data_IF_875836752611
#
_entry.id   IF_875836752611
#
_cell.length_a   1.000
_cell.length_b   1.000
_cell.length_c   1.000
_cell.angle_alpha   90.00
_cell.angle_beta   90.00
_cell.angle_gamma   90.00
#
_symmetry.space_group_name_H-M   'P 1'
#
loop_
_entity.id
_entity.type
_entity.pdbx_description
1 polymer ?
#
# COMPACT_ATOMS: atom_id res chain seq x y z
N UNK A 1 4.62 -6.33 -2.24
CA UNK A 1 5.85 -6.18 -1.58
C UNK A 1 7.13 -6.11 -2.49
N UNK A 2 8.11 -5.04 -2.69
CA UNK A 2 8.54 -4.68 -3.86
C UNK A 2 9.56 -6.45 -4.17
N UNK A 3 9.57 -6.67 -5.64
CA UNK A 3 10.25 -7.77 -6.44
C UNK A 3 9.87 -9.16 -5.70
N UNK A 4 8.23 -9.26 -5.37
CA UNK A 4 8.22 -10.35 -4.99
C UNK A 4 6.61 -10.50 -5.20
N UNK A 5 5.49 -9.25 -5.22
CA UNK A 5 4.00 -9.04 -5.46
C UNK A 5 3.82 -8.86 -6.86
N UNK A 6 3.57 -9.40 -7.70
CA UNK A 6 3.85 -9.26 -9.26
C UNK A 6 2.32 -10.23 -9.30
N UNK A 7 1.75 -10.19 -10.62
CA UNK A 7 0.45 -10.62 -10.84
C UNK A 7 0.54 -12.29 -10.92
N UNK A 8 1.29 -12.59 -10.93
CA UNK A 8 1.53 -14.36 -11.04
C UNK A 8 1.22 -14.52 -8.99
N UNK A 9 2.18 -13.81 -8.50
CA UNK A 9 2.11 -13.71 -6.65
C UNK A 9 0.64 -13.25 -6.70
N UNK A 10 -0.03 -12.80 -6.84
CA UNK A 10 -1.38 -11.97 -6.62
C UNK A 10 -2.43 -13.34 -6.82
N UNK A 11 -2.05 -13.93 -8.45
CA UNK A 11 -3.11 -14.77 -9.05
C UNK A 11 -2.98 -16.22 -7.91
N UNK A 12 -1.81 -16.79 -7.13
CA UNK A 12 -1.72 -17.56 -6.27
C UNK A 12 -2.38 -17.32 -4.95
N UNK A 13 -2.31 -16.21 -4.72
CA UNK A 13 -2.84 -15.56 -3.26
C UNK A 13 -4.48 -15.78 -3.53
N UNK A 14 -4.97 -15.39 -4.18
CA UNK A 14 -6.35 -15.13 -4.62
C UNK A 14 -7.74 -16.14 -4.09
N UNK A 15 -7.24 -17.37 -4.20
CA UNK A 15 -7.97 -18.64 -3.71
C UNK A 15 -8.43 -18.84 -2.50
N UNK A 16 -7.21 -17.93 -2.01
CA UNK A 16 -6.83 -18.04 -0.10
C UNK A 16 -8.16 -17.17 0.64
N UNK A 17 -9.20 -16.57 -0.40
CA UNK A 17 -10.18 -15.21 -0.10
C UNK A 17 -9.82 -14.11 0.36
N UNK A 18 -8.79 -13.57 -0.62
CA UNK A 18 -8.69 -12.02 -0.96
C UNK A 18 -9.51 -10.98 -1.60
N UNK A 19 -10.15 -10.00 -1.09
CA UNK A 19 -11.20 -9.43 -1.54
C UNK A 19 -10.42 -8.21 -2.41
N UNK A 20 -8.96 -8.13 -2.66
CA UNK A 20 -8.19 -6.69 -3.10
C UNK A 20 -6.99 -7.33 -2.89
N UNK A 21 -5.86 -7.30 -4.15
CA UNK A 21 -4.36 -7.53 -3.84
C UNK A 21 -3.82 -6.14 -4.22
N UNK A 22 -2.54 -6.06 -3.68
CA UNK A 22 -1.45 -4.95 -3.97
C UNK A 22 -0.54 -5.42 -4.97
N UNK A 23 -0.61 -5.12 -6.07
CA UNK A 23 0.89 -5.16 -6.37
C UNK A 23 1.96 -4.05 -6.49
N UNK A 24 3.44 -4.46 -6.42
CA UNK A 24 4.80 -3.60 -6.75
C UNK A 24 4.53 -3.46 -5.59
N UNK A 25 5.52 -1.86 -4.74
CA UNK A 25 6.51 -1.00 -4.70
C UNK A 25 7.42 -0.72 -5.64
N UNK A 26 6.28 -0.37 -6.76
CA UNK A 26 7.38 0.15 -8.03
C UNK A 26 7.88 1.37 -8.00
N UNK A 27 8.89 1.44 -8.88
CA UNK A 27 9.69 2.33 -8.93
C UNK A 27 9.56 3.67 -10.14
N UNK A 28 8.62 4.64 -10.14
CA UNK A 28 8.80 5.22 -11.67
C UNK A 28 9.46 6.30 -12.43
N UNK A 29 10.22 6.53 -11.77
CA UNK A 29 11.31 7.80 -12.21
C UNK A 29 12.79 7.83 -11.92
N UNK A 30 13.75 8.09 -12.43
CA UNK A 30 15.21 7.63 -12.47
C UNK A 30 15.68 7.92 -11.07
N UNK A 31 15.15 8.69 -10.29
CA UNK A 31 15.91 8.62 -8.46
C UNK A 31 15.07 7.50 -8.27
N UNK A 32 14.12 7.07 -8.31
CA UNK A 32 13.81 6.22 -7.33
C UNK A 32 14.13 4.61 -7.87
N UNK A 33 14.68 4.38 -9.40
CA UNK A 33 14.59 3.24 -10.16
C UNK A 33 16.18 3.28 -9.90
N UNK A 34 17.15 4.16 -9.58
CA UNK A 34 18.29 4.31 -9.27
C UNK A 34 18.58 3.64 -8.19
N UNK A 35 17.87 4.87 -7.04
CA UNK A 35 17.71 3.91 -5.79
C UNK A 35 17.62 2.00 -5.84
N UNK A 36 16.15 1.39 -6.02
CA UNK A 36 15.85 0.47 -6.51
C UNK A 36 17.31 -0.71 -6.89
N UNK A 37 17.63 0.04 -8.15
CA UNK A 37 18.95 -0.48 -8.61
C UNK A 37 20.51 -0.70 -7.24
N UNK A 38 20.12 -0.05 -6.28
CA UNK A 38 21.18 0.23 -4.80
C UNK A 38 20.50 -0.75 -3.91
N UNK A 39 19.46 -0.90 -3.81
CA UNK A 39 19.12 -2.15 -2.99
C UNK A 39 19.17 -3.35 -3.56
N UNK A 40 18.79 -3.49 -4.74
CA UNK A 40 19.16 -4.33 -5.51
C UNK A 40 20.67 -4.90 -5.56
N UNK A 41 21.97 -4.03 -5.43
CA UNK A 41 23.77 -4.59 -5.21
C UNK A 41 23.35 -4.76 -4.01
N UNK A 42 22.42 -4.19 -3.18
CA UNK A 42 22.74 -4.66 -1.35
C UNK A 42 21.78 -6.03 -1.44
N UNK A 43 21.58 -6.91 -2.24
CA UNK A 43 21.00 -7.95 -1.97
C UNK A 43 19.33 -8.23 -1.10
N UNK A 44 19.09 -7.39 -1.23
CA UNK A 44 17.59 -7.27 -1.37
C UNK A 44 16.14 -6.96 -3.10
N UNK A 45 15.83 -8.00 -2.46
CA UNK A 45 14.80 -7.88 -3.72
C UNK A 45 13.94 -6.76 -4.07
N UNK A 46 13.88 -5.78 -5.23
CA UNK A 46 13.29 -4.95 -6.26
C UNK A 46 12.77 -5.35 -7.52
N UNK A 47 11.94 -4.34 -7.40
CA UNK A 47 11.49 -4.47 -9.39
C UNK A 47 12.96 -3.97 -10.13
N UNK A 48 13.08 -4.34 -11.16
CA UNK A 48 13.86 -3.43 -12.15
C UNK A 48 13.43 -3.54 -13.54
N UNK A 49 12.89 -2.14 -13.90
CA UNK A 49 12.27 -1.97 -14.84
C UNK A 49 12.67 -0.39 -15.46
N UNK A 50 12.86 -0.06 -16.61
CA UNK A 50 13.30 1.48 -16.88
C UNK A 50 11.62 2.34 -16.65
N UNK A 51 12.25 3.91 -16.78
CA UNK A 51 10.99 4.36 -16.64
C UNK A 51 10.07 4.36 -17.93
N UNK A 52 10.49 3.91 -19.02
CA UNK A 52 10.11 3.79 -20.63
C UNK A 52 9.01 2.42 -20.20
N UNK A 53 9.15 1.15 -19.07
CA UNK A 53 8.67 0.13 -19.31
C UNK A 53 7.49 -0.32 -18.49
N UNK A 54 7.71 0.56 -17.10
CA UNK A 54 7.30 0.03 -16.20
C UNK A 54 5.53 0.30 -15.91
N UNK A 55 5.23 1.36 -16.56
CA UNK A 55 3.82 1.56 -16.51
C UNK A 55 3.09 0.42 -17.85
N UNK A 56 3.62 -0.33 -19.08
CA UNK A 56 3.37 -1.18 -19.55
C UNK A 56 3.22 -2.53 -18.89
N UNK A 57 4.82 -2.57 -17.92
CA UNK A 57 4.66 -3.77 -16.70
C UNK A 57 3.09 -3.84 -15.86
N UNK A 58 3.26 -2.30 -15.39
CA UNK A 58 2.02 -2.90 -14.16
C UNK A 58 0.67 -2.67 -15.37
N UNK A 59 0.41 -2.36 -16.38
CA UNK A 59 -0.30 -2.87 -16.63
C UNK A 59 -1.12 -4.36 -17.22
N UNK A 60 0.04 -4.97 -18.08
CA UNK A 60 -0.17 -6.42 -18.14
C UNK A 60 0.03 -7.44 -16.84
N UNK A 61 0.46 -6.53 -15.63
CA UNK A 61 0.43 -7.79 -14.28
C UNK A 61 -0.87 -7.03 -13.61
N UNK A 62 -1.81 -6.14 -13.85
CA UNK A 62 -3.21 -5.88 -13.68
C UNK A 62 -3.85 -6.67 -14.58
N UNK A 63 -3.91 -6.74 -16.01
CA UNK A 63 -4.94 -7.34 -16.56
C UNK A 63 -4.68 -9.07 -16.37
N UNK A 64 -3.18 -9.57 -16.09
CA UNK A 64 -3.09 -11.15 -16.30
C UNK A 64 -4.09 -11.00 -14.86
N UNK A 65 -4.28 -10.61 -13.83
CA UNK A 65 -5.15 -10.70 -12.53
C UNK A 65 -6.42 -10.67 -12.81
N UNK A 66 -7.40 -9.52 -13.59
CA UNK A 66 -8.51 -9.21 -14.15
C UNK A 66 -9.01 -10.20 -14.87
N UNK A 67 -7.95 -10.74 -16.01
CA UNK A 67 -8.58 -11.64 -16.83
C UNK A 67 -9.57 -13.28 -16.32
N UNK A 68 -8.85 -13.32 -14.98
CA UNK A 68 -9.38 -14.41 -13.88
C UNK A 68 -10.03 -14.28 -12.74
N UNK A 69 -10.14 -13.19 -12.33
CA UNK A 69 -10.74 -13.00 -11.20
C UNK A 69 -11.23 -11.60 -11.21
N UNK A 70 -12.35 -11.58 -10.35
CA UNK A 70 -13.24 -10.44 -10.71
C UNK A 70 -12.96 -9.47 -9.13
N UNK A 71 -11.87 -9.59 -8.54
CA UNK A 71 -11.06 -8.87 -7.73
C UNK A 71 -10.67 -7.25 -7.77
N UNK A 72 -10.36 -6.79 -6.49
CA UNK A 72 -9.98 -5.28 -6.47
C UNK A 72 -8.34 -5.44 -6.71
N UNK A 73 -7.60 -4.40 -7.72
CA UNK A 73 -6.87 -4.64 -7.72
C UNK A 73 -6.21 -3.24 -7.32
N UNK A 74 -4.45 -2.86 -6.84
CA UNK A 74 -3.87 -1.87 -6.48
C UNK A 74 -2.75 -1.94 -6.87
N UNK A 75 -1.85 -0.88 -7.43
CA UNK A 75 -0.46 -0.64 -7.63
C UNK A 75 0.37 0.12 -6.59
N UNK A 76 1.29 -0.04 -5.62
CA UNK A 76 1.68 0.23 -4.72
C UNK A 76 2.98 1.24 -5.51
N UNK A 77 3.46 2.41 -5.57
CA UNK A 77 4.08 3.35 -6.12
C UNK A 77 5.29 4.02 -5.37
N UNK A 78 6.11 4.26 -6.03
CA UNK A 78 6.97 5.29 -5.55
C UNK A 78 7.76 6.08 -6.95
N UNK A 79 7.29 7.83 -6.51
CA UNK A 79 8.14 8.27 -7.55
C UNK A 79 8.44 9.70 -6.22
N UNK A 80 9.16 10.55 -7.24
CA UNK A 80 9.96 11.94 -6.85
C UNK A 80 8.91 13.02 -7.88
N UNK A 81 8.06 12.04 -8.74
CA UNK A 81 7.53 13.11 -9.62
C UNK A 81 5.66 12.82 -9.66
N UNK A 82 4.96 14.01 -10.17
CA UNK A 82 3.63 13.61 -9.89
C UNK A 82 3.15 12.60 -11.20
N UNK A 83 3.68 13.40 -12.26
CA UNK A 83 3.30 12.83 -13.55
C UNK A 83 3.01 11.12 -13.64
N UNK A 84 4.14 10.55 -13.56
CA UNK A 84 4.36 8.92 -13.64
C UNK A 84 2.84 8.68 -12.91
N UNK A 85 3.19 8.79 -11.44
CA UNK A 85 1.79 8.24 -11.10
C UNK A 85 0.52 8.41 -11.47
N UNK A 86 0.57 9.85 -12.21
CA UNK A 86 -1.11 10.35 -13.33
C UNK A 86 -1.28 9.37 -14.54
N UNK A 87 0.03 8.86 -15.00
CA UNK A 87 -0.11 8.04 -15.94
C UNK A 87 -0.06 6.56 -15.72
N UNK A 88 0.09 6.04 -14.57
CA UNK A 88 -0.16 4.80 -14.07
C UNK A 88 -1.62 4.88 -13.65
N UNK A 89 -2.01 5.66 -13.15
CA UNK A 89 -3.44 6.00 -12.51
C UNK A 89 -4.82 5.97 -13.85
N UNK A 90 -4.10 5.76 -14.70
CA UNK A 90 -5.00 5.38 -16.30
C UNK A 90 -5.46 4.38 -16.71
N UNK A 91 -4.66 3.48 -16.10
CA UNK A 91 -4.87 2.01 -16.22
C UNK A 91 -5.82 1.72 -15.75
N UNK A 92 -7.12 0.97 -16.83
CA UNK A 92 -8.27 0.28 -16.40
C UNK A 92 -7.79 -0.84 -15.79
N UNK A 93 -7.10 -1.85 -15.86
CA UNK A 93 -7.11 -2.83 -14.91
C UNK A 93 -6.69 -2.13 -13.45
N UNK A 94 -6.02 -0.86 -13.01
CA UNK A 94 -6.06 -0.49 -11.78
C UNK A 94 -7.52 0.01 -10.95
N UNK A 95 -7.69 -0.12 -9.90
CA UNK A 95 -8.42 -0.02 -9.42
C UNK A 95 -8.36 1.11 -8.26
N UNK A 96 -7.08 0.69 -8.25
CA UNK A 96 -6.67 1.93 -6.80
C UNK A 96 -5.12 2.19 -7.57
N UNK A 97 -4.65 3.22 -7.32
CA UNK A 97 -2.94 3.53 -7.04
C UNK A 97 -3.23 4.15 -5.53
N UNK A 98 -1.77 3.09 -5.35
CA UNK A 98 -1.19 3.07 -3.84
C UNK A 98 -0.03 3.83 -3.87
N UNK A 99 -0.07 5.34 -2.97
CA UNK A 99 1.24 6.56 -2.79
C UNK A 99 1.65 5.48 -1.94
N UNK A 100 3.05 5.24 -1.75
CA UNK A 100 3.94 4.43 -0.88
C UNK A 100 4.93 5.82 0.04
N UNK A 101 3.98 5.51 1.05
CA UNK A 101 4.24 6.41 2.34
C UNK A 101 5.11 6.28 3.53
N UNK A 102 5.64 4.71 2.99
CA UNK A 102 5.98 4.19 4.05
C UNK A 102 7.17 3.10 3.71
N UNK A 103 7.56 3.00 3.20
CA UNK A 103 9.36 1.95 2.96
C UNK A 103 10.03 3.15 3.63
N UNK A 104 10.94 2.14 4.13
CA UNK A 104 11.95 2.64 5.10
C UNK A 104 13.55 2.40 4.65
N UNK A 105 13.59 1.61 3.12
CA UNK A 105 14.72 1.64 2.69
C UNK A 105 15.67 2.85 2.42
N UNK A 106 17.07 2.61 3.17
CA UNK A 106 17.30 4.13 2.88
C UNK A 106 17.43 4.84 2.18
N UNK A 107 18.08 3.87 0.55
CA UNK A 107 17.58 4.57 -0.60
C UNK A 107 16.64 5.09 -1.08
N UNK A 108 15.35 5.07 -0.86
CA UNK A 108 14.31 5.14 -1.16
C UNK A 108 13.93 6.56 0.05
N UNK A 109 14.54 6.68 1.02
CA UNK A 109 14.28 7.89 1.90
C UNK A 109 15.41 8.85 1.22
N UNK A 110 16.67 8.68 1.19
CA UNK A 110 17.34 9.64 0.75
C UNK A 110 17.62 10.51 -1.00
N UNK A 111 16.28 10.17 -1.85
CA UNK A 111 15.49 10.73 -2.83
C UNK A 111 14.10 11.53 -2.44
N UNK A 112 13.74 10.94 -0.69
CA UNK A 112 12.70 12.02 -0.43
C UNK A 112 11.25 11.19 -0.59
N UNK A 113 11.48 9.91 -0.74
CA UNK A 113 10.36 9.06 -1.08
C UNK A 113 9.91 7.82 0.51
N UNK A 114 8.89 6.98 0.45
CA UNK A 114 8.36 6.27 1.36
C UNK A 114 8.49 6.74 2.49
N UNK A 115 8.80 6.51 3.75
CA UNK A 115 8.36 7.06 5.01
C UNK A 115 9.07 8.81 5.27
N UNK A 116 9.81 9.19 4.38
CA UNK A 116 10.51 9.98 4.43
C UNK A 116 9.28 11.24 4.23
N UNK A 117 8.21 10.91 3.39
CA UNK A 117 6.98 11.98 2.73
C UNK A 117 6.83 12.35 4.37
N UNK A 118 6.22 11.45 5.21
CA UNK A 118 5.66 11.60 6.58
C UNK A 118 6.28 12.60 7.37
N UNK A 119 7.63 12.86 7.46
CA UNK A 119 8.26 13.84 8.03
C UNK A 119 8.05 15.19 7.58
N UNK A 120 7.16 15.38 6.17
CA UNK A 120 6.95 16.90 6.01
C UNK A 120 5.66 16.82 5.82
N UNK A 121 4.20 16.58 6.63
CA UNK A 121 3.03 16.74 6.18
C UNK A 121 2.93 17.68 5.20
N UNK A 122 2.99 19.07 5.17
CA UNK A 122 2.88 19.98 4.46
C UNK A 122 3.09 19.91 3.03
N UNK A 123 4.32 18.98 2.68
CA UNK A 123 4.43 18.17 1.04
C UNK A 123 3.68 17.35 0.69
N UNK A 124 3.60 16.37 1.90
CA UNK A 124 2.70 15.04 1.64
C UNK A 124 1.68 15.58 1.49
N UNK A 125 0.67 16.70 1.67
CA UNK A 125 -0.64 17.30 1.75
C UNK A 125 -0.55 18.41 0.08
N UNK A 126 0.11 18.74 -0.56
CA UNK A 126 0.48 19.27 -1.27
C UNK A 126 0.86 18.38 -2.51
N UNK A 127 1.22 17.10 -2.58
CA UNK A 127 1.35 16.58 -3.65
C UNK A 127 -0.21 15.47 -3.87
N UNK A 128 -0.70 14.93 -2.57
CA UNK A 128 -1.54 14.45 -2.39
C UNK A 128 -3.01 14.67 -3.27
N UNK A 129 -2.95 15.94 -2.91
CA UNK A 129 -4.32 16.81 -3.30
C UNK A 129 -3.85 17.20 -5.07
N UNK A 130 -2.72 17.16 -5.45
CA UNK A 130 -2.65 17.16 -7.00
C UNK A 130 -2.66 16.10 -7.71
N UNK A 131 -2.68 14.95 -6.88
CA UNK A 131 -2.75 13.64 -7.64
C UNK A 131 -4.40 13.07 -7.23
N UNK A 132 -4.86 13.54 -6.26
CA UNK A 132 -6.30 13.12 -6.22
C UNK A 132 -7.03 13.85 -6.83
N UNK A 133 -6.61 14.97 -7.48
CA UNK A 133 -7.23 15.66 -8.90
C UNK A 133 -7.30 15.20 -10.01
N UNK A 134 -5.94 14.66 -10.14
CA UNK A 134 -5.74 14.39 -11.59
C UNK A 134 -5.81 12.54 -11.86
N UNK A 135 -5.96 11.77 -10.70
CA UNK A 135 -6.01 10.24 -10.99
C UNK A 135 -7.50 10.39 -11.34
N UNK A 136 -6.95 9.04 -12.59
CA UNK A 136 -7.92 7.96 -12.85
C UNK A 136 -8.48 7.03 -12.20
N UNK A 137 -7.57 6.01 -11.98
CA UNK A 137 -8.25 5.58 -10.18
C UNK A 137 -8.37 6.28 -9.38
N UNK A 138 -8.81 5.25 -8.17
CA UNK A 138 -9.22 5.69 -6.89
C UNK A 138 -7.83 5.75 -6.21
N UNK A 139 -7.58 6.62 -5.00
CA UNK A 139 -6.43 6.60 -4.47
C UNK A 139 -6.23 5.94 -3.06
N UNK A 140 -5.09 5.23 -2.57
CA UNK A 140 -4.75 4.57 -1.74
C UNK A 140 -3.71 5.02 -0.80
N UNK A 141 -3.36 5.98 0.14
CA UNK A 141 -2.08 6.03 0.64
C UNK A 141 -1.79 4.97 2.05
N UNK A 142 -0.47 4.17 1.41
CA UNK A 142 -0.26 3.88 2.42
C UNK A 142 1.05 4.33 3.88
N UNK A 143 1.23 4.31 4.33
CA UNK A 143 1.94 4.91 5.97
C UNK A 143 2.62 3.95 6.68
N UNK A 144 3.47 4.57 7.05
CA UNK A 144 4.16 3.65 8.46
C UNK A 144 4.05 4.48 9.58
N UNK A 145 3.50 3.40 10.40
CA UNK A 145 3.14 3.92 11.76
C UNK A 145 4.80 4.27 12.76
N UNK A 146 4.38 4.68 13.84
CA UNK A 146 5.60 5.38 14.71
C UNK A 146 6.63 5.73 14.24
N UNK A 147 6.57 6.76 13.09
CA UNK A 147 7.81 7.43 12.22
C UNK A 147 8.16 7.92 13.68
N UNK A 148 9.82 8.47 13.93
CA UNK A 148 10.23 9.22 14.49
C UNK A 148 9.97 10.72 14.38
N UNK A 149 9.59 11.28 15.29
CA UNK A 149 9.10 12.94 15.41
C UNK A 149 8.05 12.86 14.39
N UNK A 150 6.91 11.79 13.84
CA UNK A 150 5.91 12.09 13.17
C UNK A 150 4.69 11.89 14.16
N UNK A 151 3.87 12.82 13.78
CA UNK A 151 2.65 12.67 14.74
C UNK A 151 1.71 11.78 13.53
N UNK A 152 1.71 10.47 13.63
CA UNK A 152 0.80 9.31 12.66
C UNK A 152 -0.49 9.67 12.33
N UNK A 153 -1.04 9.96 13.81
CA UNK A 153 -2.94 10.47 13.87
C UNK A 153 -3.13 11.85 12.96
N UNK A 154 -2.08 12.76 13.02
CA UNK A 154 -2.35 13.71 12.63
C UNK A 154 -2.14 14.11 11.03
N UNK A 155 -1.32 13.13 11.04
CA UNK A 155 -1.25 12.30 9.10
C UNK A 155 -2.11 11.93 8.62
N UNK A 156 -2.62 10.69 9.16
CA UNK A 156 -4.10 10.23 9.05
C UNK A 156 -5.01 10.75 8.81
N UNK A 157 -5.69 11.92 9.75
CA UNK A 157 -6.58 12.75 9.61
C UNK A 157 -6.61 13.65 8.66
N UNK A 158 -5.22 14.33 8.37
CA UNK A 158 -4.77 14.94 7.13
C UNK A 158 -5.27 13.82 5.31
N UNK A 159 -4.67 12.67 5.36
CA UNK A 159 -4.72 12.29 3.96
C UNK A 159 -6.33 12.35 4.02
N UNK A 160 -7.13 11.81 5.59
CA UNK A 160 -9.04 11.63 5.80
C UNK A 160 -9.87 13.13 4.59
N UNK A 161 -8.83 14.31 5.37
CA UNK A 161 -9.22 15.49 5.08
C UNK A 161 -9.25 15.66 3.32
N UNK A 162 -8.45 15.37 3.01
CA UNK A 162 -8.26 15.40 1.68
C UNK A 162 -8.69 14.34 0.95
N UNK A 163 -9.22 13.80 0.87
CA UNK A 163 -10.28 12.47 0.44
C UNK A 163 -10.31 11.56 -0.40
N UNK A 164 -8.74 11.11 0.20
CA UNK A 164 -8.44 9.47 -0.47
C UNK A 164 -9.22 8.76 0.23
N UNK A 165 -8.89 7.58 -1.05
CA UNK A 165 -10.34 6.70 -1.12
C UNK A 165 -9.59 5.74 0.62
N UNK A 166 -8.45 4.92 0.66
CA UNK A 166 -8.06 4.24 1.30
C UNK A 166 -6.86 4.54 1.95
N UNK A 167 -6.84 4.39 3.22
CA UNK A 167 -5.42 4.70 4.74
C UNK A 167 -5.04 3.50 4.73
N UNK A 168 -4.35 2.80 3.91
CA UNK A 168 -3.56 1.55 4.49
C UNK A 168 -2.71 1.70 5.25
N UNK A 169 -2.68 1.07 6.79
CA UNK A 169 -1.70 1.52 7.41
C UNK A 169 -0.66 0.26 8.40
N UNK A 170 0.64 0.51 8.19
CA UNK A 170 1.36 -0.56 8.13
C UNK A 170 2.02 0.17 9.91
N UNK A 171 0.96 -0.60 10.73
CA UNK A 171 0.97 -0.39 12.46
C UNK A 171 2.17 -0.99 13.16
N UNK A 172 3.49 -0.42 12.32
CA UNK A 172 4.78 -0.91 13.15
C UNK A 172 4.66 -0.74 14.28
N UNK A 173 5.12 -1.55 15.69
CA UNK A 173 5.72 -0.95 16.79
C UNK A 173 7.53 -1.15 16.77
N UNK A 174 8.04 0.37 16.87
CA UNK A 174 9.24 -0.21 16.71
C UNK A 174 10.42 -1.03 18.09
N UNK A 175 9.20 -1.19 19.40
CA UNK A 175 9.44 -2.03 21.00
C UNK A 175 8.46 -3.45 20.79
N UNK A 176 8.14 -3.84 19.97
CA UNK A 176 7.19 -4.61 20.15
C UNK A 176 7.00 -5.87 18.36
N UNK A 177 7.04 -6.80 18.63
CA UNK A 177 6.56 -8.04 17.62
C UNK A 177 5.26 -7.61 16.88
N UNK A 178 4.20 -7.14 17.68
CA UNK A 178 3.01 -6.81 17.42
C UNK A 178 2.61 -5.54 16.85
N UNK A 179 1.70 -5.78 16.07
CA UNK A 179 1.19 -4.39 15.60
C UNK A 179 0.48 -3.66 16.18
N UNK A 180 0.74 -1.84 16.46
CA UNK A 180 0.25 -0.90 17.37
C UNK A 180 -0.87 -0.95 17.62
N UNK A 181 -2.05 -1.68 18.15
CA UNK A 181 -3.36 -1.96 17.69
C UNK A 181 -4.04 -0.86 18.70
N UNK A 182 -3.57 0.04 19.94
CA UNK A 182 -4.00 1.15 20.28
C UNK A 182 -3.73 2.21 19.16
N UNK A 183 -2.88 2.36 18.27
CA UNK A 183 -2.71 3.47 17.50
C UNK A 183 -3.72 3.71 16.53
N UNK A 184 -4.06 2.22 15.86
CA UNK A 184 -5.06 1.80 14.92
C UNK A 184 -6.43 2.14 15.41
N UNK A 185 -6.78 1.76 16.39
CA UNK A 185 -8.04 2.12 17.06
C UNK A 185 -8.12 4.08 17.40
N UNK A 186 -7.20 4.72 17.51
CA UNK A 186 -6.92 6.04 17.64
C UNK A 186 -7.22 6.86 16.21
N UNK A 187 -6.63 5.93 15.34
CA UNK A 187 -7.06 6.44 13.93
C UNK A 187 -8.28 6.10 13.53
N UNK A 188 -8.78 4.94 13.36
CA UNK A 188 -10.11 4.50 13.39
C UNK A 188 -11.25 5.13 14.43
N UNK A 189 -11.23 5.78 15.28
CA UNK A 189 -12.53 6.34 15.69
C UNK A 189 -12.23 7.89 15.62
N UNK A 190 -11.10 8.41 14.24
CA UNK A 190 -10.71 9.81 14.22
C UNK A 190 -10.57 10.07 13.02
N UNK A 191 -11.25 9.18 12.44
CA UNK A 191 -10.84 9.20 10.61
C UNK A 191 -12.15 8.82 9.76
N UNK A 192 -12.79 9.04 9.07
CA UNK A 192 -13.95 8.34 8.60
C UNK A 192 -13.17 7.33 7.45
N UNK A 193 -12.38 8.09 6.74
CA UNK A 193 -11.90 7.27 5.83
C UNK A 193 -11.95 5.44 5.54
N UNK A 194 -11.76 4.63 4.88
CA UNK A 194 -11.76 3.32 4.21
C UNK A 194 -10.51 3.07 4.99
N UNK A 195 -10.13 1.90 6.38
CA UNK A 195 -9.16 2.03 6.81
C UNK A 195 -8.43 0.22 7.41
N UNK A 196 -7.34 0.06 5.94
CA UNK A 196 -6.49 -1.04 5.91
C UNK A 196 -5.41 -1.31 7.30
N UNK A 197 -6.10 -2.39 8.20
CA UNK A 197 -4.83 -2.50 8.94
C UNK A 197 -3.44 -3.43 8.40
N UNK A 198 -2.31 -3.00 8.70
CA UNK A 198 -1.35 -4.20 8.42
C UNK A 198 -0.32 -4.00 9.34
N UNK A 199 0.83 -5.14 9.17
CA UNK A 199 1.76 -5.48 9.87
C UNK A 199 1.76 -6.77 10.87
N UNK A 200 2.34 -8.03 11.39
CA UNK A 200 2.42 -8.83 12.28
C UNK A 200 0.98 -9.64 12.29
N UNK A 201 0.51 -10.13 10.73
CA UNK A 201 -0.35 -11.16 10.45
C UNK A 201 0.01 -12.45 10.75
N UNK A 202 0.40 -13.46 11.50
CA UNK A 202 0.64 -15.12 10.75
C UNK A 202 -0.63 -15.61 11.59
N UNK A 203 -1.33 -15.55 12.04
CA UNK A 203 -2.80 -16.64 12.17
C UNK A 203 -4.04 -15.72 12.17
N UNK A 204 -4.72 -16.66 12.47
CA UNK A 204 -6.39 -16.25 12.63
C UNK A 204 -6.24 -15.00 13.57
N UNK A 205 -5.68 -15.24 14.83
CA UNK A 205 -5.77 -14.83 15.85
C UNK A 205 -5.07 -13.35 16.01
N UNK A 206 -4.17 -12.72 15.12
CA UNK A 206 -3.67 -11.95 14.75
C UNK A 206 -4.24 -10.75 14.38
N UNK A 207 -5.14 -11.99 12.67
CA UNK A 207 -5.95 -11.37 11.87
C UNK A 207 -7.16 -10.86 12.77
N UNK A 208 -8.11 -11.53 13.49
CA UNK A 208 -9.31 -11.02 14.16
C UNK A 208 -8.87 -10.19 15.55
N UNK A 209 -7.26 -10.01 16.15
CA UNK A 209 -6.96 -8.98 16.90
C UNK A 209 -6.81 -7.68 15.84
N UNK A 210 -6.00 -7.83 15.01
CA UNK A 210 -6.54 -6.56 13.67
C UNK A 210 -7.59 -5.71 13.56
N UNK A 211 -8.55 -6.96 13.05
CA UNK A 211 -9.83 -6.72 12.48
C UNK A 211 -10.65 -5.85 13.87
N UNK A 212 -10.59 -5.85 15.13
CA UNK A 212 -10.63 -5.64 16.32
C UNK A 212 -10.50 -4.21 16.69
N UNK A 213 -9.29 -3.79 16.21
CA UNK A 213 -9.41 -2.29 15.93
C UNK A 213 -9.86 -1.36 15.56
N UNK A 214 -10.85 -1.49 14.82
CA UNK A 214 -12.38 -1.26 14.15
C UNK A 214 -11.75 -0.58 12.70
N UNK A 215 -10.50 -1.11 12.06
CA UNK A 215 -10.54 -1.48 11.10
C UNK A 215 -11.11 -1.90 9.76
N UNK A 216 -11.25 -1.74 8.45
CA UNK A 216 -12.36 -2.08 7.95
C UNK A 216 -11.65 -2.97 6.39
N UNK A 217 -10.52 -3.40 6.75
CA UNK A 217 -9.98 -4.27 6.28
C UNK A 217 -8.64 -4.48 6.96
N UNK A 218 -7.83 -5.85 6.41
CA UNK A 218 -6.79 -6.30 7.08
C UNK A 218 -5.58 -6.71 5.79
N UNK A 219 -4.34 -6.49 5.72
CA UNK A 219 -3.51 -6.77 4.83
C UNK A 219 -2.74 -7.68 5.24
N UNK A 220 -2.54 -8.79 4.70
CA UNK A 220 -1.40 -9.59 4.71
C UNK A 220 -0.27 -9.40 4.04
N UNK A 221 1.67 -9.25 4.41
CA UNK A 221 2.58 -9.18 3.62
C UNK A 221 3.48 -10.36 3.69
N UNK A 222 4.21 -10.35 5.23
CA UNK A 222 5.46 -11.65 5.08
C UNK A 222 4.95 -12.77 5.37
N UNK A 223 3.53 -13.37 5.65
CA UNK A 223 3.18 -15.05 5.69
C UNK A 223 2.61 -15.45 4.27
N UNK A 224 2.42 -13.82 3.55
CA UNK A 224 1.61 -14.25 1.63
C UNK A 224 3.00 -15.10 1.42
N UNK A 225 4.40 -14.51 1.67
CA UNK A 225 5.26 -14.99 1.10
C UNK A 225 5.96 -16.67 0.99
N UNK A 226 5.14 -17.12 2.16
CA UNK A 226 5.71 -18.53 2.57
C UNK A 226 4.29 -19.60 1.93
N UNK A 227 3.51 -18.97 1.72
CA UNK A 227 1.86 -19.77 1.48
C UNK A 227 1.45 -19.09 2.85
N UNK A 228 -0.07 -18.64 2.99
CA UNK A 228 -1.19 -18.71 3.63
C UNK A 228 -1.44 -20.38 4.45
N UNK A 229 -1.38 -20.63 5.41
CA UNK A 229 -1.55 -21.75 6.09
C UNK A 229 -2.88 -21.64 7.16
N UNK A 230 -3.81 -20.47 7.12
CA UNK A 230 -4.44 -20.53 7.96
C UNK A 230 -5.71 -19.75 6.85
N UNK A 231 -6.59 -19.80 7.72
CA UNK A 231 -8.25 -19.80 6.64
C UNK A 231 -8.45 -18.11 7.42
N UNK A 232 -8.68 -17.30 6.05
CA UNK A 232 -8.91 -15.56 6.23
C UNK A 232 -10.48 -15.69 6.17
N UNK A 233 -11.56 -16.79 5.86
CA UNK A 233 -12.53 -16.52 6.24
C UNK A 233 -13.00 -17.06 7.58
N UNK A 234 -11.80 -16.92 8.44
CA UNK A 234 -12.39 -16.95 9.82
C UNK A 234 -12.14 -15.36 10.54
N UNK A 235 -11.40 -14.76 9.93
CA UNK A 235 -11.24 -13.09 9.69
C UNK A 235 -12.28 -12.61 9.73
N UNK A 236 -13.01 -11.63 10.51
CA UNK A 236 -14.36 -11.01 10.05
C UNK A 236 -13.97 -9.04 9.94
N UNK A 237 -13.79 -8.74 9.00
CA UNK A 237 -14.09 -7.05 8.79
C UNK A 237 -15.49 -6.74 7.92
N UNK A 238 -15.79 -5.47 8.13
CA UNK A 238 -16.68 -5.46 7.32
C UNK A 238 -16.56 -5.20 5.82
N UNK A 239 -18.32 -5.56 4.78
CA UNK A 239 -17.94 -6.00 3.69
C UNK A 239 -17.44 -4.24 2.80
N UNK A 240 -16.35 -5.06 1.58
CA UNK A 240 -15.96 -4.00 0.42
C UNK A 240 -16.94 -3.05 -0.21
N UNK A 241 -16.97 -1.83 0.28
CA UNK A 241 -17.83 -0.95 0.09
C UNK A 241 -17.81 -1.21 -1.76
N UNK A 242 -19.57 -1.12 -1.93
CA UNK A 242 -20.02 -1.46 -3.47
C UNK A 242 -19.22 -0.37 -4.60
N UNK A 243 -19.28 0.70 -4.12
CA UNK A 243 -18.40 2.05 -5.00
C UNK A 243 -16.92 1.88 -4.95
N UNK A 244 -16.07 0.96 -4.49
CA UNK A 244 -15.16 0.84 -4.94
C UNK A 244 -14.87 -0.23 -6.17
N UNK A 245 -15.88 -1.00 -6.67
CA UNK A 245 -16.43 -1.29 -7.89
C UNK A 245 -16.49 -0.63 -9.08
N UNK A 246 -16.98 0.34 -9.35
CA UNK A 246 -17.84 1.66 -9.71
C UNK A 246 -16.33 1.98 -10.80
#
# INVERSE_FOLDING_TARGET
MAGITNGEFANKMIPHGFDMVTIGGYNLDDPTIAAAKSILKRGRLEFDFSAEEIVSHIENQAELIKDKNDILVSANLRSTAIEPIIEVSSIKSLDFIEINAHCRQEEIMEVGCGQKLLQNPIFLGSILMEILKKSKSKVSVKIRANVPKVNTLRVSKLIDKLGADILHVDAMKPSSPFADYELLEKITKSTDIFTIGNNSIFSVEDGIKMASTGVDGISIARSAMHGIDFDLNKITTPSVPDYFYK
#
